data_IF_130811939403
#
_entry.id   IF_130811939403
#
_cell.length_a   1.000
_cell.length_b   1.000
_cell.length_c   1.000
_cell.angle_alpha   90.00
_cell.angle_beta   90.00
_cell.angle_gamma   90.00
#
_symmetry.space_group_name_H-M   'P 1'
#
loop_
_entity.id
_entity.type
_entity.pdbx_description
1 polymer ?
#
# COMPACT_ATOMS: atom_id res chain seq x y z
N UNK A 1 -6.38 -2.13 22.68
CA UNK A 1 -6.31 -2.39 21.01
C UNK A 1 -4.77 -1.96 21.05
N UNK A 2 -4.15 -2.38 19.85
CA UNK A 2 -2.60 -2.50 19.50
C UNK A 2 -2.17 -1.29 18.92
N UNK A 3 -1.06 -0.94 19.56
CA UNK A 3 -0.74 0.44 19.63
C UNK A 3 0.02 0.68 18.36
N UNK A 4 -0.14 -0.29 17.07
CA UNK A 4 0.54 -0.35 15.91
C UNK A 4 -0.10 0.72 14.91
N UNK A 5 0.31 1.53 14.29
CA UNK A 5 -0.91 1.90 13.06
C UNK A 5 -1.39 1.11 11.98
N UNK A 6 -2.24 1.63 11.10
CA UNK A 6 -3.12 0.54 10.61
C UNK A 6 -2.02 0.68 9.37
N UNK A 7 -2.31 -0.48 8.29
CA UNK A 7 -1.13 -0.35 7.45
C UNK A 7 -1.99 0.69 6.38
N UNK A 8 -0.73 1.18 5.43
CA UNK A 8 -0.73 2.18 4.42
C UNK A 8 -1.36 1.49 3.44
N UNK A 9 -2.71 1.98 3.06
CA UNK A 9 -3.46 1.67 1.46
C UNK A 9 -2.68 1.64 0.37
N UNK A 10 -2.33 0.85 -0.49
CA UNK A 10 -1.95 0.61 -1.76
C UNK A 10 -3.12 1.74 -2.94
N UNK A 11 -2.41 2.54 -3.60
CA UNK A 11 -3.32 3.30 -4.18
C UNK A 11 -3.47 2.08 -5.45
N UNK A 12 -4.80 2.32 -5.88
CA UNK A 12 -5.41 1.53 -7.44
C UNK A 12 -6.21 2.20 -8.05
N UNK A 13 -5.75 1.51 -9.18
CA UNK A 13 -6.79 1.87 -10.26
C UNK A 13 -7.95 2.13 -10.30
N UNK A 14 -8.93 2.98 -10.69
CA UNK A 14 -10.68 3.13 -10.42
C UNK A 14 -11.11 1.46 -10.98
N UNK A 15 -11.98 0.65 -10.24
CA UNK A 15 -12.85 -0.38 -10.91
C UNK A 15 -13.29 0.08 -12.58
N UNK A 16 -13.85 1.29 -12.62
CA UNK A 16 -14.49 1.58 -14.10
C UNK A 16 -13.41 1.68 -15.11
N UNK A 17 -11.67 2.13 -15.15
CA UNK A 17 -11.48 1.94 -15.83
C UNK A 17 -10.18 0.37 -16.20
N UNK A 18 -9.94 -0.66 -14.78
CA UNK A 18 -9.17 -1.29 -15.21
C UNK A 18 -10.02 -2.78 -15.16
N UNK A 19 -11.32 -2.39 -15.27
CA UNK A 19 -12.57 -3.58 -16.68
C UNK A 19 -12.41 -3.18 -17.76
N UNK A 20 -11.18 -2.56 -18.37
CA UNK A 20 -11.17 -1.97 -19.77
C UNK A 20 -10.33 -2.57 -20.30
N UNK A 21 -8.62 -3.05 -19.65
CA UNK A 21 -8.44 -3.21 -20.35
C UNK A 21 -7.08 -4.77 -19.19
N UNK A 22 -6.18 -5.27 -19.14
CA UNK A 22 -5.68 -5.86 -18.69
C UNK A 22 -4.14 -5.45 -17.78
N UNK A 23 -3.86 -4.00 -17.57
CA UNK A 23 -2.96 -3.58 -16.96
C UNK A 23 -3.18 -3.47 -15.63
N UNK A 24 -1.90 -2.94 -14.78
CA UNK A 24 -1.47 -3.36 -13.34
C UNK A 24 -2.76 -2.43 -12.94
N UNK A 25 -3.14 -2.87 -11.49
CA UNK A 25 -4.20 -2.98 -10.88
C UNK A 25 -3.99 -2.30 -9.47
N UNK A 26 -2.71 -2.62 -8.76
CA UNK A 26 -2.16 -2.17 -7.80
C UNK A 26 -1.23 -1.63 -8.11
N UNK A 27 -1.01 0.08 -7.79
CA UNK A 27 0.01 1.28 -8.07
C UNK A 27 0.84 0.90 -6.90
N UNK A 28 2.00 1.43 -7.35
CA UNK A 28 3.37 1.66 -6.20
C UNK A 28 2.67 2.85 -4.94
N UNK A 29 3.41 2.48 -3.88
CA UNK A 29 3.45 3.24 -2.62
C UNK A 29 4.70 4.41 -3.23
N UNK A 30 4.13 5.64 -2.74
CA UNK A 30 5.65 7.00 -3.14
C UNK A 30 6.64 6.40 -2.12
N UNK A 31 7.76 6.91 -2.63
CA UNK A 31 8.97 6.89 -1.16
C UNK A 31 8.61 6.91 -0.18
N UNK A 32 8.02 8.30 0.28
CA UNK A 32 7.50 8.16 1.82
C UNK A 32 6.63 7.51 2.14
N UNK A 33 5.58 6.92 1.52
CA UNK A 33 4.39 5.83 2.19
C UNK A 33 5.46 4.74 2.15
N UNK A 34 6.46 4.20 1.41
CA UNK A 34 6.94 2.79 1.71
C UNK A 34 7.77 3.22 2.66
N UNK A 35 8.54 4.06 3.14
CA UNK A 35 9.12 4.22 4.02
C UNK A 35 8.29 4.07 5.78
N UNK A 36 7.33 4.82 5.60
CA UNK A 36 5.85 4.77 6.41
C UNK A 36 5.68 3.29 6.93
N UNK A 37 5.53 2.45 5.12
CA UNK A 37 5.29 1.16 5.70
C UNK A 37 6.27 0.05 6.45
N UNK A 38 7.39 0.18 6.08
CA UNK A 38 8.58 -0.21 6.57
C UNK A 38 8.60 0.04 7.74
N UNK A 39 8.85 1.24 8.44
CA UNK A 39 8.66 1.75 9.54
C UNK A 39 7.80 1.12 10.50
N UNK A 40 6.84 0.35 10.23
CA UNK A 40 6.17 -0.44 11.07
C UNK A 40 6.69 -2.06 12.03
N UNK A 41 7.86 -2.30 11.13
CA UNK A 41 8.49 -3.63 11.13
C UNK A 41 8.80 -3.37 12.54
N UNK A 42 8.82 -4.54 13.37
CA UNK A 42 9.00 -4.74 14.53
C UNK A 42 10.42 -5.27 14.56
N UNK A 43 11.45 -5.77 13.98
CA UNK A 43 12.73 -6.01 14.19
C UNK A 43 12.92 -7.06 15.15
N UNK A 44 11.84 -7.93 14.95
CA UNK A 44 11.86 -9.49 15.91
C UNK A 44 13.33 -10.03 15.65
N UNK A 45 13.99 -10.93 17.04
CA UNK A 45 14.65 -11.62 16.67
C UNK A 45 14.43 -12.97 16.17
#
# INVERSE_FOLDING_TARGET
MSKVKPRIKIPKRPPEERIKDFNEVALTLTEEQALQEASRCLQCP
#
